data_IF_984864718686
#
_entry.id   IF_984864718686
#
_cell.length_a   1.000
_cell.length_b   1.000
_cell.length_c   1.000
_cell.angle_alpha   90.00
_cell.angle_beta   90.00
_cell.angle_gamma   90.00
#
_symmetry.space_group_name_H-M   'P 1'
#
loop_
_entity.id
_entity.type
_entity.pdbx_description
1 polymer ?
#
# COMPACT_ATOMS: atom_id res chain seq x y z
N UNK A 1 9.85 16.26 -0.78
CA UNK A 1 8.67 15.49 -1.51
C UNK A 1 7.69 16.70 -2.07
N UNK A 2 7.45 15.94 -3.83
CA UNK A 2 7.03 17.19 -4.50
C UNK A 2 5.33 16.87 -5.20
N UNK A 3 4.70 17.54 -4.84
CA UNK A 3 3.20 18.06 -5.21
C UNK A 3 3.02 17.63 -6.52
N UNK A 4 3.61 18.09 -7.66
CA UNK A 4 3.46 17.99 -9.01
C UNK A 4 4.21 16.62 -9.64
N UNK A 5 5.11 15.79 -8.64
CA UNK A 5 5.65 14.62 -9.19
C UNK A 5 4.42 13.65 -8.86
N UNK A 6 3.66 13.75 -7.49
CA UNK A 6 2.16 13.04 -6.85
C UNK A 6 0.89 13.03 -7.89
N UNK A 7 0.91 14.25 -8.64
CA UNK A 7 -0.21 14.74 -9.53
C UNK A 7 0.32 14.06 -10.81
N UNK A 8 1.42 14.06 -10.72
CA UNK A 8 1.61 13.49 -12.36
C UNK A 8 1.75 11.99 -12.35
N UNK A 9 1.97 11.23 -11.14
CA UNK A 9 1.63 9.89 -10.76
C UNK A 9 0.42 9.90 -11.40
N UNK A 10 -0.71 10.22 -10.29
CA UNK A 10 -1.39 10.24 -10.05
C UNK A 10 -2.80 10.22 -11.65
N UNK A 11 -1.66 11.23 -12.61
CA UNK A 11 -2.97 11.09 -13.70
C UNK A 11 -2.20 10.04 -14.79
N UNK A 12 -0.88 9.47 -14.45
CA UNK A 12 -0.70 8.31 -15.14
C UNK A 12 -1.94 6.96 -14.43
N UNK A 13 -2.13 6.98 -13.38
CA UNK A 13 -2.77 5.94 -12.43
C UNK A 13 -4.27 5.71 -13.37
N UNK A 14 -4.65 7.60 -12.77
CA UNK A 14 -6.31 7.51 -13.23
C UNK A 14 -6.82 8.09 -14.44
N UNK A 15 -6.10 8.62 -15.37
CA UNK A 15 -6.31 9.27 -16.84
C UNK A 15 -6.49 10.98 -16.43
N UNK A 16 -7.01 11.00 -15.25
CA UNK A 16 -7.58 12.89 -14.27
C UNK A 16 -6.14 13.13 -14.39
N UNK A 17 -5.95 14.39 -15.78
CA UNK A 17 -5.25 15.74 -15.04
C UNK A 17 -4.96 16.35 -14.36
N UNK A 18 -4.71 16.69 -13.38
CA UNK A 18 -4.79 17.54 -12.08
C UNK A 18 -3.85 18.23 -12.54
N UNK A 19 -2.75 18.58 -13.12
CA UNK A 19 -1.44 19.66 -13.32
C UNK A 19 -2.32 21.31 -13.75
N UNK A 20 -3.13 20.99 -14.83
CA UNK A 20 -3.73 22.22 -14.47
C UNK A 20 -4.37 22.95 -13.19
N UNK A 21 -4.16 22.18 -12.26
CA UNK A 21 -5.16 23.09 -11.48
C UNK A 21 -3.83 23.26 -9.87
N UNK A 22 -4.28 24.90 -9.61
CA UNK A 22 -3.27 25.26 -7.87
C UNK A 22 -3.80 24.01 -6.64
N UNK A 23 -2.84 23.65 -5.73
CA UNK A 23 -3.06 23.16 -4.78
C UNK A 23 -4.06 23.32 -4.04
N UNK A 24 -4.97 24.89 -4.14
CA UNK A 24 -6.02 25.03 -3.09
C UNK A 24 -6.88 25.11 -3.71
N UNK A 25 -6.73 24.43 -5.10
CA UNK A 25 -8.27 23.88 -6.25
C UNK A 25 -8.73 23.20 -4.84
N UNK A 26 -10.56 23.34 -4.61
CA UNK A 26 -10.82 22.40 -4.19
C UNK A 26 -11.56 21.36 -5.00
N UNK A 27 -11.48 19.90 -4.36
CA UNK A 27 -11.75 18.65 -5.48
C UNK A 27 -13.28 18.10 -5.98
N UNK A 28 -13.92 19.19 -5.22
CA UNK A 28 -15.16 19.00 -5.28
C UNK A 28 -15.93 20.02 -6.44
N UNK A 29 -14.70 21.05 -6.66
CA UNK A 29 -15.56 21.49 -8.55
C UNK A 29 -14.47 20.76 -9.63
N UNK A 30 -13.65 19.62 -9.34
CA UNK A 30 -13.20 19.32 -10.51
C UNK A 30 -13.80 17.83 -11.02
N UNK A 31 -14.75 17.96 -12.33
CA UNK A 31 -15.62 16.86 -12.32
C UNK A 31 -14.97 15.62 -13.21
N UNK A 32 -15.27 14.93 -11.80
CA UNK A 32 -14.69 13.37 -12.32
C UNK A 32 -15.54 12.28 -11.52
N UNK A 33 -15.64 11.47 -12.44
CA UNK A 33 -16.38 9.80 -11.40
C UNK A 33 -15.12 9.36 -10.80
N UNK A 34 -14.05 8.99 -11.35
CA UNK A 34 -13.31 8.42 -11.23
C UNK A 34 -12.35 8.52 -9.14
N UNK A 35 -12.35 10.11 -9.07
CA UNK A 35 -11.80 10.60 -7.70
C UNK A 35 -13.23 10.20 -6.74
N UNK A 36 -14.35 10.04 -7.20
CA UNK A 36 -15.47 10.05 -6.48
C UNK A 36 -15.63 9.36 -5.20
N UNK A 37 -14.66 8.15 -5.07
CA UNK A 37 -14.73 7.31 -3.96
C UNK A 37 -13.98 7.89 -2.71
N UNK A 38 -12.96 8.09 -3.25
CA UNK A 38 -12.00 8.84 -2.42
C UNK A 38 -12.21 10.37 -1.64
N UNK A 39 -12.78 10.89 -2.14
CA UNK A 39 -13.29 12.18 -1.82
C UNK A 39 -14.54 12.04 -0.65
N UNK A 40 -15.40 11.23 -0.93
CA UNK A 40 -16.92 10.49 -0.68
C UNK A 40 -16.15 9.84 0.89
N UNK A 41 -15.11 9.11 0.66
CA UNK A 41 -14.56 8.83 1.83
C UNK A 41 -13.76 9.29 2.77
N UNK A 42 -13.28 10.19 1.74
CA UNK A 42 -12.45 11.44 3.29
C UNK A 42 -13.43 12.69 3.40
N UNK A 43 -14.54 12.72 2.84
CA UNK A 43 -15.65 13.85 3.51
C UNK A 43 -16.35 13.16 4.40
N UNK A 44 -16.00 11.68 4.55
CA UNK A 44 -16.71 10.99 5.53
C UNK A 44 -15.59 10.74 7.07
N UNK A 45 -14.32 10.79 7.10
CA UNK A 45 -13.59 10.68 7.65
C UNK A 45 -13.33 12.38 8.44
N UNK A 46 -13.51 13.38 7.79
CA UNK A 46 -13.70 14.39 8.18
C UNK A 46 -14.60 15.44 7.72
N UNK A 47 -15.78 15.66 7.90
CA UNK A 47 -16.82 15.99 7.29
C UNK A 47 -16.38 17.83 6.79
N UNK A 48 -15.79 18.90 8.06
CA UNK A 48 -15.21 20.02 8.05
C UNK A 48 -14.91 20.38 6.96
N UNK A 49 -13.44 19.44 6.87
CA UNK A 49 -12.79 20.14 6.25
C UNK A 49 -13.01 19.78 4.19
N UNK A 50 -12.54 21.17 3.89
CA UNK A 50 -12.80 21.51 2.45
C UNK A 50 -11.56 20.98 1.55
N UNK A 51 -11.56 19.64 1.25
CA UNK A 51 -10.23 18.76 0.66
C UNK A 51 -10.05 19.48 -0.79
N UNK A 52 -8.36 20.11 -0.88
CA UNK A 52 -8.15 20.27 -2.15
C UNK A 52 -7.06 19.43 -2.65
N UNK A 53 -6.45 20.10 -4.01
CA UNK A 53 -5.48 19.49 -4.55
C UNK A 53 -4.34 19.12 -4.09
N UNK A 54 -4.04 19.85 -3.39
CA UNK A 54 -2.96 19.75 -2.32
C UNK A 54 -3.35 19.02 -1.38
N UNK A 55 -4.37 18.76 -0.97
CA UNK A 55 -4.46 17.39 0.46
C UNK A 55 -4.58 16.38 -0.20
N UNK A 56 -5.13 16.11 -1.79
CA UNK A 56 -4.83 14.94 -2.31
C UNK A 56 -3.78 14.81 -2.42
N UNK A 57 -2.49 15.32 -2.92
CA UNK A 57 -1.19 14.87 -2.89
C UNK A 57 -0.32 14.72 -2.35
N UNK A 58 -0.58 15.18 -0.89
CA UNK A 58 0.16 15.21 0.53
C UNK A 58 -0.65 13.26 0.82
N UNK A 59 -2.33 13.43 0.48
CA UNK A 59 -2.69 11.93 0.97
C UNK A 59 -2.26 11.38 0.20
N UNK A 60 -1.78 11.20 -1.29
CA UNK A 60 -1.49 10.05 -2.18
C UNK A 60 0.11 10.07 -1.48
N UNK A 61 0.89 10.88 -1.12
CA UNK A 61 1.91 10.93 -0.45
C UNK A 61 2.56 9.86 0.66
N UNK A 62 1.43 9.86 1.59
CA UNK A 62 1.85 9.07 2.87
C UNK A 62 1.60 7.56 2.61
N UNK A 63 0.90 7.19 1.61
CA UNK A 63 0.59 5.46 1.56
C UNK A 63 -0.29 5.23 -0.08
N UNK A 64 0.01 6.39 -0.67
CA UNK A 64 -1.31 6.13 -2.05
C UNK A 64 -2.18 5.35 -1.92
N UNK A 65 -3.20 4.67 -2.68
CA UNK A 65 -3.94 4.24 -2.51
C UNK A 65 -4.71 2.86 -1.28
N UNK A 66 -3.42 2.75 -0.89
CA UNK A 66 -3.09 1.25 0.18
C UNK A 66 -3.35 2.05 1.51
N UNK A 67 -3.85 0.66 2.55
CA UNK A 67 -3.96 1.22 4.03
C UNK A 67 -2.86 1.11 4.19
N UNK A 68 -2.81 2.37 5.03
CA UNK A 68 -1.34 2.75 5.76
C UNK A 68 -1.53 1.93 7.60
N UNK A 69 -0.68 0.81 7.48
CA UNK A 69 -0.35 0.24 8.64
C UNK A 69 0.63 1.29 9.97
N UNK A 70 0.27 2.31 10.73
CA UNK A 70 1.25 2.99 12.05
C UNK A 70 0.90 2.50 13.05
N UNK A 71 2.57 2.16 13.39
CA UNK A 71 1.92 1.74 15.43
C UNK A 71 3.69 1.50 15.59
N UNK A 72 3.65 0.69 16.92
CA UNK A 72 4.93 -0.18 16.90
C UNK A 72 4.71 -1.95 16.13
N UNK A 73 6.12 -2.59 16.33
CA UNK A 73 5.99 -3.63 15.77
C UNK A 73 4.88 -4.29 16.04
N UNK A 74 4.81 -4.63 17.48
CA UNK A 74 3.33 -5.45 18.04
C UNK A 74 2.45 -5.05 17.11
N UNK A 75 1.71 -3.61 17.06
CA UNK A 75 0.56 -3.18 16.86
C UNK A 75 0.43 -3.58 15.60
N UNK A 76 1.09 -3.02 14.85
CA UNK A 76 1.45 -3.50 13.27
C UNK A 76 0.80 -4.82 12.85
N UNK A 77 1.82 -5.55 13.37
CA UNK A 77 1.41 -7.07 13.42
C UNK A 77 0.17 -7.82 13.77
N UNK A 78 -0.11 -6.87 14.88
CA UNK A 78 -1.80 -7.48 15.20
C UNK A 78 -2.66 -6.47 14.09
N UNK A 79 -2.18 -5.70 13.29
CA UNK A 79 -3.40 -5.21 12.50
C UNK A 79 -3.33 -6.49 10.81
N UNK A 80 -2.00 -6.52 10.81
CA UNK A 80 -1.58 -7.11 9.24
C UNK A 80 -2.12 -8.32 9.40
N UNK A 81 -2.13 -9.30 10.64
CA UNK A 81 -3.21 -10.56 10.68
C UNK A 81 -4.54 -10.15 10.93
N UNK A 82 -5.44 -9.22 11.75
CA UNK A 82 -6.49 -9.04 11.49
C UNK A 82 -7.03 -8.74 10.06
N UNK A 83 -6.21 -8.32 9.79
CA UNK A 83 -6.16 -8.12 7.81
C UNK A 83 -6.05 -9.16 6.84
N UNK A 84 -4.86 -9.76 6.93
CA UNK A 84 -5.05 -11.22 6.42
C UNK A 84 -6.54 -11.90 6.78
N UNK A 85 -6.28 -12.24 8.10
CA UNK A 85 -7.70 -13.45 8.89
C UNK A 85 -8.98 -13.09 8.04
N UNK A 86 -9.48 -11.52 7.86
CA UNK A 86 -10.89 -11.42 7.77
C UNK A 86 -11.10 -11.49 6.26
N UNK A 87 -10.16 -10.76 5.56
CA UNK A 87 -9.65 -11.44 3.76
C UNK A 87 -9.34 -12.63 2.83
N UNK A 88 -8.59 -13.33 4.05
CA UNK A 88 -8.01 -14.70 3.36
C UNK A 88 -6.62 -14.37 2.74
N UNK A 89 -6.15 -13.42 2.67
CA UNK A 89 -5.38 -12.86 2.22
C UNK A 89 -3.66 -13.95 2.11
N UNK A 90 -2.95 -14.15 1.08
CA UNK A 90 -1.76 -15.22 1.71
C UNK A 90 -0.41 -13.76 2.08
N UNK A 91 -0.31 -12.62 1.40
CA UNK A 91 0.50 -11.78 1.88
C UNK A 91 -0.02 -9.71 1.41
N UNK A 92 1.21 -9.89 1.74
CA UNK A 92 1.27 -7.67 1.43
C UNK A 92 2.35 -7.44 0.49
N UNK A 93 1.91 -6.39 -0.17
CA UNK A 93 3.38 -6.06 -0.89
C UNK A 93 3.37 -4.62 -0.34
N UNK A 94 4.52 -4.29 0.37
CA UNK A 94 4.78 -3.13 1.26
C UNK A 94 5.38 -2.57 0.54
N UNK A 95 4.93 -0.98 0.76
CA UNK A 95 5.25 0.21 0.25
C UNK A 95 5.72 1.26 1.72
N UNK A 96 6.89 1.09 1.88
CA UNK A 96 8.06 1.73 3.12
C UNK A 96 8.18 3.14 2.70
N UNK A 97 8.35 4.70 3.44
CA UNK A 97 8.98 5.74 3.34
C UNK A 97 9.30 5.79 4.82
N UNK A 98 10.76 6.98 4.88
CA UNK A 98 11.69 6.84 3.77
C UNK A 98 12.50 5.51 3.49
N UNK A 99 12.70 5.06 1.99
CA UNK A 99 13.47 4.36 2.04
C UNK A 99 15.36 4.90 1.82
N UNK A 100 15.91 4.02 2.21
CA UNK A 100 15.81 2.86 2.87
C UNK A 100 15.18 2.49 4.54
N UNK A 101 15.63 3.12 5.06
CA UNK A 101 15.29 3.54 6.67
C UNK A 101 13.86 2.76 6.85
N UNK A 102 12.65 3.13 6.14
CA UNK A 102 11.57 2.11 6.34
C UNK A 102 11.51 0.67 6.32
N UNK A 103 12.56 0.29 5.09
CA UNK A 103 12.86 -1.12 5.00
C UNK A 103 13.09 -1.65 6.37
N UNK A 104 14.66 -0.90 6.29
CA UNK A 104 15.24 -0.91 7.82
C UNK A 104 14.68 -1.71 9.01
N UNK A 105 13.43 -0.70 9.42
CA UNK A 105 12.64 -0.45 10.00
C UNK A 105 11.27 -1.88 10.04
N UNK A 106 11.26 -2.43 8.92
CA UNK A 106 10.29 -3.52 8.96
C UNK A 106 10.96 -4.71 9.13
N UNK A 107 12.54 -5.22 8.28
CA UNK A 107 13.47 -6.15 8.62
C UNK A 107 14.02 -6.10 10.22
N UNK A 108 13.86 -4.86 10.87
CA UNK A 108 14.93 -5.53 12.54
C UNK A 108 14.01 -4.89 13.50
N UNK A 109 12.43 -5.01 13.32
CA UNK A 109 11.30 -4.80 14.18
C UNK A 109 10.06 -5.47 13.83
N UNK A 110 9.78 -5.38 12.87
CA UNK A 110 8.62 -5.89 12.11
C UNK A 110 8.66 -7.74 12.22
N UNK A 111 9.56 -7.76 11.11
CA UNK A 111 9.76 -9.31 10.53
C UNK A 111 10.30 -10.41 11.96
N UNK A 112 10.53 -10.08 12.93
CA UNK A 112 11.16 -11.07 14.26
C UNK A 112 9.84 -11.28 14.83
N UNK A 113 9.00 -9.84 14.92
CA UNK A 113 7.68 -10.00 15.51
C UNK A 113 7.11 -11.21 14.71
N UNK A 114 6.56 -11.38 13.54
CA UNK A 114 5.62 -12.19 12.44
C UNK A 114 6.13 -13.12 12.60
N UNK A 115 7.35 -13.38 12.71
CA UNK A 115 8.88 -15.19 12.89
C UNK A 115 7.81 -15.04 14.25
N UNK A 116 8.46 -14.72 15.28
CA UNK A 116 7.61 -14.97 16.45
C UNK A 116 6.55 -15.40 16.57
N UNK A 117 5.60 -14.90 15.98
CA UNK A 117 3.82 -15.37 16.04
C UNK A 117 3.57 -16.04 14.62
N UNK A 118 4.63 -16.93 14.13
CA UNK A 118 4.80 -18.38 13.12
C UNK A 118 3.69 -17.64 12.24
N UNK A 119 3.48 -16.61 11.65
CA UNK A 119 2.96 -15.47 10.29
C UNK A 119 4.54 -15.73 9.41
N UNK A 120 5.56 -15.58 9.78
CA UNK A 120 6.14 -15.34 8.55
C UNK A 120 7.64 -16.57 8.99
N UNK A 121 8.24 -17.14 8.38
CA UNK A 121 9.08 -18.16 7.62
C UNK A 121 10.31 -17.26 8.04
N UNK A 122 11.14 -18.43 8.61
CA UNK A 122 12.58 -18.05 9.60
C UNK A 122 13.60 -18.39 8.55
N UNK A 123 13.47 -19.30 8.02
CA UNK A 123 14.68 -19.87 6.90
C UNK A 123 13.99 -19.86 5.16
N UNK A 124 14.66 -20.15 4.52
CA UNK A 124 14.38 -20.55 3.21
C UNK A 124 15.33 -22.11 2.93
N UNK A 125 15.10 -22.64 1.87
CA UNK A 125 15.31 -24.04 1.48
C UNK A 125 16.41 -23.50 0.61
N UNK A 126 17.86 -24.10 0.33
CA UNK A 126 18.70 -23.72 -0.44
C UNK A 126 17.98 -24.42 -1.74
N UNK A 127 18.42 -24.06 -3.09
CA UNK A 127 18.15 -24.39 -3.86
C UNK A 127 16.64 -24.64 -4.75
N UNK A 128 15.66 -24.16 -3.97
CA UNK A 128 14.27 -23.88 -3.64
C UNK A 128 14.11 -22.65 -4.32
N UNK A 129 13.36 -22.89 -5.86
CA UNK A 129 12.94 -22.34 -6.55
C UNK A 129 11.69 -21.04 -6.15
N UNK A 130 11.48 -19.88 -6.80
CA UNK A 130 10.95 -18.80 -6.53
C UNK A 130 9.03 -19.55 -6.26
N UNK A 131 9.05 -20.17 -7.22
CA UNK A 131 7.35 -21.02 -7.11
C UNK A 131 7.17 -21.86 -6.46
N UNK A 132 8.34 -22.80 -6.00
CA UNK A 132 8.38 -23.65 -4.64
C UNK A 132 8.01 -23.18 -3.76
N UNK A 133 8.43 -21.69 -3.63
CA UNK A 133 8.65 -21.28 -2.07
C UNK A 133 6.63 -20.78 -2.06
N UNK A 134 6.84 -20.62 -2.91
CA UNK A 134 4.66 -20.34 -3.04
C UNK A 134 3.90 -21.14 -2.94
N UNK A 135 3.93 -22.51 -3.38
CA UNK A 135 3.15 -23.49 -4.11
C UNK A 135 3.71 -24.91 -3.32
N UNK A 136 4.86 -25.08 -2.85
CA UNK A 136 5.63 -26.08 -2.16
C UNK A 136 6.29 -26.75 -3.24
N UNK A 137 7.14 -27.87 -2.77
CA UNK A 137 7.95 -28.89 -3.40
C UNK A 137 7.09 -29.37 -5.07
N UNK A 138 8.06 -29.31 -5.82
CA UNK A 138 7.07 -30.03 -6.82
C UNK A 138 6.34 -29.34 -7.84
N UNK A 139 6.06 -28.07 -7.35
CA UNK A 139 5.08 -26.75 -8.17
C UNK A 139 6.14 -26.63 -9.16
N UNK A 140 7.10 -26.89 -9.93
CA UNK A 140 8.34 -26.21 -10.83
C UNK A 140 7.35 -26.26 -12.50
N UNK A 141 6.24 -26.92 -12.50
CA UNK A 141 5.66 -27.12 -13.84
C UNK A 141 4.44 -27.05 -14.14
N UNK A 142 3.78 -25.89 -14.84
CA UNK A 142 2.86 -25.26 -15.27
C UNK A 142 3.22 -25.78 -16.93
N UNK A 143 2.49 -27.27 -17.85
CA UNK A 143 2.69 -26.96 -19.06
C UNK A 143 3.75 -28.43 -19.49
N UNK A 144 3.58 -29.38 -19.04
CA UNK A 144 3.96 -30.64 -20.37
C UNK A 144 2.65 -31.42 -20.11
N UNK A 145 1.89 -30.80 -21.11
CA UNK A 145 0.40 -31.24 -22.25
C UNK A 145 -0.02 -30.70 -23.16
N UNK A 146 0.92 -30.46 -23.60
CA UNK A 146 0.26 -30.44 -25.37
C UNK A 146 1.64 -29.98 -26.33
#
# INVERSE_FOLDING_TARGET
FSVEGFLALFGGWTGIDLGGHSADTPIASIPTTAMRTWVERWQREDPDHEWTVGDLARRLAEGGAGTAFVGSATTVADQLEEFADTTGLDGFNLITSPVPWGLEQVVDHLVPELQRRGRLRTAYTPDETLRERWFGPGAGHPRSQN
#
